data_IF_703875817093
#
_entry.id   IF_703875817093
#
_cell.length_a   1.000
_cell.length_b   1.000
_cell.length_c   1.000
_cell.angle_alpha   90.00
_cell.angle_beta   90.00
_cell.angle_gamma   90.00
#
_symmetry.space_group_name_H-M   'P 1'
#
loop_
_entity.id
_entity.type
_entity.pdbx_description
1 polymer ?
#
# COMPACT_ATOMS: atom_id res chain seq x y z
N UNK A 1 11.83 72.62 69.16
CA UNK A 1 12.43 71.45 69.81
C UNK A 1 13.02 70.91 68.78
N UNK A 2 14.70 71.31 68.50
CA UNK A 2 15.38 69.87 68.10
C UNK A 2 16.22 68.56 68.35
N UNK A 3 16.67 68.17 67.67
CA UNK A 3 17.00 67.48 66.81
C UNK A 3 17.53 65.68 66.49
N UNK A 4 17.36 64.88 64.78
CA UNK A 4 18.64 64.16 65.09
C UNK A 4 18.59 63.18 63.99
N UNK A 5 19.66 63.17 63.26
CA UNK A 5 20.30 62.26 62.44
C UNK A 5 20.44 60.70 62.01
N UNK A 6 20.73 60.42 60.79
CA UNK A 6 20.94 59.63 60.18
C UNK A 6 21.10 58.20 60.50
N UNK A 7 20.54 56.95 59.68
CA UNK A 7 21.52 55.96 58.30
C UNK A 7 21.13 55.65 57.10
N UNK A 8 21.98 55.44 56.53
CA UNK A 8 22.12 54.80 55.07
C UNK A 8 23.35 53.95 55.71
N UNK A 9 23.67 52.50 54.73
CA UNK A 9 23.41 52.49 52.92
C UNK A 9 22.78 51.06 52.93
N UNK A 10 21.99 50.79 51.48
CA UNK A 10 23.24 50.06 50.67
C UNK A 10 22.70 49.50 49.15
N UNK A 11 22.70 49.75 48.88
CA UNK A 11 22.42 50.02 46.93
C UNK A 11 21.94 47.96 45.98
N UNK A 12 20.75 48.21 45.21
CA UNK A 12 20.56 46.67 44.70
C UNK A 12 19.90 47.34 43.51
N UNK A 13 20.66 47.11 42.60
CA UNK A 13 20.43 47.11 41.05
C UNK A 13 19.36 46.83 40.48
N UNK A 14 18.40 47.30 39.24
CA UNK A 14 18.06 47.04 38.24
C UNK A 14 16.71 46.98 37.77
N UNK A 15 16.92 47.81 36.32
CA UNK A 15 16.23 46.93 35.00
C UNK A 15 14.34 47.44 35.27
N UNK A 16 13.88 48.49 34.57
CA UNK A 16 12.88 48.90 33.83
C UNK A 16 12.21 47.75 33.19
N UNK A 17 11.14 47.54 33.38
CA UNK A 17 10.12 47.42 32.98
C UNK A 17 9.54 47.76 31.51
N UNK A 18 10.31 47.39 30.50
CA UNK A 18 9.85 47.26 29.01
C UNK A 18 9.17 46.10 28.81
N UNK A 19 7.49 46.54 28.46
CA UNK A 19 6.58 45.50 27.92
C UNK A 19 6.81 44.76 26.86
N UNK A 20 6.89 43.44 27.25
CA UNK A 20 7.32 42.79 25.57
C UNK A 20 5.63 42.49 25.18
N UNK A 21 5.44 43.05 23.91
CA UNK A 21 4.44 42.53 23.45
C UNK A 21 4.31 42.19 22.14
N UNK A 22 5.59 41.61 21.97
CA UNK A 22 6.36 41.35 20.37
C UNK A 22 6.07 39.20 20.06
N UNK A 23 6.53 38.85 21.84
CA UNK A 23 6.20 37.43 21.31
C UNK A 23 5.06 36.62 21.13
N UNK A 24 3.58 36.88 21.67
CA UNK A 24 2.73 36.47 21.24
C UNK A 24 2.25 36.02 19.87
N UNK A 25 2.80 36.82 18.75
CA UNK A 25 2.59 37.09 17.30
C UNK A 25 3.19 35.62 16.61
N UNK A 26 4.44 35.75 16.74
CA UNK A 26 5.56 34.37 16.54
C UNK A 26 4.99 33.74 17.11
N UNK A 27 4.65 33.38 18.46
CA UNK A 27 4.51 32.21 18.51
C UNK A 27 3.06 31.38 18.06
N UNK A 28 2.28 32.42 17.89
CA UNK A 28 0.83 31.84 17.32
C UNK A 28 0.89 31.33 15.68
N UNK A 29 1.64 31.94 14.95
CA UNK A 29 2.10 31.85 13.81
C UNK A 29 2.86 30.23 13.17
N UNK A 30 3.68 30.06 14.73
CA UNK A 30 4.26 28.87 14.69
C UNK A 30 3.20 27.83 14.89
N UNK A 31 2.75 27.87 16.03
CA UNK A 31 1.56 26.71 16.25
C UNK A 31 0.28 26.74 15.34
N UNK A 32 -0.03 27.87 14.27
CA UNK A 32 -0.76 27.81 13.16
C UNK A 32 0.12 27.16 11.74
N UNK A 33 1.13 27.36 11.72
CA UNK A 33 2.25 26.60 10.67
C UNK A 33 2.21 25.24 10.56
N UNK A 34 2.79 24.65 12.31
CA UNK A 34 2.66 23.33 12.45
C UNK A 34 1.49 22.85 12.50
N UNK A 35 0.44 23.19 12.72
CA UNK A 35 -1.31 22.72 12.34
C UNK A 35 -1.52 22.43 10.91
N UNK A 36 -1.19 23.34 9.95
CA UNK A 36 -1.65 23.38 8.99
C UNK A 36 -0.23 22.14 8.14
N UNK A 37 0.63 21.81 8.79
CA UNK A 37 1.58 21.10 8.25
C UNK A 37 1.03 19.61 8.82
N UNK A 38 0.15 19.40 9.35
CA UNK A 38 -0.45 17.91 10.45
C UNK A 38 -1.65 17.79 9.65
N UNK A 39 -2.42 18.89 8.81
CA UNK A 39 -3.59 18.00 8.45
C UNK A 39 -3.30 18.28 6.88
N UNK A 40 -4.30 16.98 6.30
CA UNK A 40 -4.31 17.09 4.47
C UNK A 40 -4.26 18.12 3.96
N UNK A 41 -3.76 18.42 2.86
CA UNK A 41 -3.95 19.57 1.75
C UNK A 41 -3.75 18.97 0.49
N UNK A 42 -4.84 19.37 -0.10
CA UNK A 42 -5.01 18.90 -1.78
C UNK A 42 -4.27 19.43 -2.49
N UNK A 43 -3.66 20.51 -2.21
CA UNK A 43 -2.88 21.19 -2.71
C UNK A 43 -1.37 20.52 -3.06
N UNK A 44 -0.68 20.53 -1.75
CA UNK A 44 0.22 19.60 -1.90
C UNK A 44 -0.06 18.39 -2.34
N UNK A 45 -0.92 17.37 -2.01
CA UNK A 45 -0.86 15.87 -2.85
C UNK A 45 -1.17 16.11 -4.07
N UNK A 46 -1.52 17.08 -5.13
CA UNK A 46 -1.88 17.62 -6.19
C UNK A 46 -0.16 17.71 -6.84
N UNK A 47 0.71 18.84 -6.18
CA UNK A 47 2.00 19.20 -6.01
C UNK A 47 2.73 18.01 -6.61
N UNK A 48 2.89 17.15 -5.09
CA UNK A 48 3.72 15.88 -5.42
C UNK A 48 3.12 14.55 -6.26
N UNK A 49 1.89 14.54 -6.63
CA UNK A 49 1.44 14.34 -8.10
C UNK A 49 2.92 13.91 -9.08
N UNK A 50 2.85 15.52 -9.55
CA UNK A 50 3.42 15.80 -10.42
C UNK A 50 4.59 15.70 -10.71
N UNK A 51 5.58 15.43 -9.63
CA UNK A 51 6.63 14.98 -8.91
C UNK A 51 7.12 13.45 -9.93
N UNK A 52 6.37 13.11 -10.16
CA UNK A 52 6.21 11.76 -10.73
C UNK A 52 5.38 11.57 -12.23
N UNK A 53 4.39 12.32 -12.73
CA UNK A 53 3.55 12.00 -13.49
C UNK A 53 4.17 13.65 -14.56
N UNK A 54 5.65 14.21 -14.26
CA UNK A 54 6.27 15.66 -15.32
C UNK A 54 4.75 16.29 -15.45
N UNK A 55 4.56 16.55 -16.49
CA UNK A 55 3.68 17.20 -17.44
C UNK A 55 2.22 16.86 -17.52
N UNK A 56 2.20 15.10 -17.69
CA UNK A 56 0.65 14.48 -18.07
C UNK A 56 0.33 14.23 -16.49
N UNK A 57 -1.41 13.97 -16.72
CA UNK A 57 -1.90 13.62 -15.89
C UNK A 57 -2.29 12.51 -15.25
N UNK A 58 -0.65 11.48 -15.52
CA UNK A 58 -0.88 9.76 -15.41
C UNK A 58 0.64 9.90 -15.37
N UNK A 59 1.22 8.79 -13.82
CA UNK A 59 1.96 8.23 -13.48
C UNK A 59 1.92 7.57 -14.32
N UNK A 60 2.90 7.51 -15.22
CA UNK A 60 3.57 5.91 -15.75
C UNK A 60 4.65 4.83 -15.31
N UNK A 61 5.17 3.76 -15.85
CA UNK A 61 5.52 3.09 -15.23
C UNK A 61 6.90 3.45 -14.75
N UNK A 62 7.82 4.73 -15.35
CA UNK A 62 9.16 5.25 -14.84
C UNK A 62 8.71 6.54 -13.41
N UNK A 63 7.76 6.74 -13.49
CA UNK A 63 7.12 7.49 -12.50
C UNK A 63 6.82 6.75 -11.64
N UNK A 64 6.35 5.18 -11.61
CA UNK A 64 6.08 4.22 -10.78
C UNK A 64 7.34 3.95 -9.37
N UNK A 65 8.26 3.78 -11.00
CA UNK A 65 9.55 2.92 -10.52
C UNK A 65 10.04 4.09 -9.32
N UNK A 66 10.49 5.73 -9.54
CA UNK A 66 10.63 6.65 -8.38
C UNK A 66 9.71 6.62 -7.27
N UNK A 67 8.40 6.43 -7.29
CA UNK A 67 7.63 6.44 -6.31
C UNK A 67 7.92 5.44 -5.53
N UNK A 68 8.00 4.38 -6.17
CA UNK A 68 8.04 2.81 -5.13
C UNK A 68 9.34 2.95 -4.45
N UNK A 69 10.67 3.85 -5.17
CA UNK A 69 11.85 3.86 -4.19
C UNK A 69 11.68 4.88 -3.26
N UNK A 70 10.92 6.45 -3.61
CA UNK A 70 10.86 7.29 -2.79
C UNK A 70 9.83 6.49 -1.54
N UNK A 71 9.36 5.78 -1.42
CA UNK A 71 8.33 5.23 -0.43
C UNK A 71 8.90 4.47 0.29
N UNK A 72 10.16 3.58 -0.45
CA UNK A 72 11.13 3.11 0.21
C UNK A 72 10.39 0.88 0.06
N UNK A 73 9.89 0.55 -0.91
CA UNK A 73 9.20 -0.45 -1.58
C UNK A 73 9.52 -0.81 -2.51
N UNK A 74 9.21 -2.05 -3.58
CA UNK A 74 9.84 -2.32 -4.59
C UNK A 74 8.77 -2.58 -5.65
N UNK A 75 8.46 -2.15 -6.48
CA UNK A 75 7.56 -2.07 -7.39
C UNK A 75 6.55 -3.68 -7.47
N UNK A 76 6.84 -4.63 -7.06
CA UNK A 76 6.83 -6.11 -7.29
C UNK A 76 6.37 -6.10 -5.38
N UNK A 77 6.11 -5.40 -4.58
CA UNK A 77 5.32 -5.43 -3.58
C UNK A 77 4.22 -5.76 -3.15
N UNK A 78 3.73 -6.88 -2.37
CA UNK A 78 2.16 -6.50 -1.96
C UNK A 78 1.34 -5.47 -1.28
N UNK A 79 1.88 -4.25 -0.79
CA UNK A 79 1.69 -3.41 -0.42
C UNK A 79 1.41 -2.31 -1.33
N UNK A 80 1.57 -2.33 -2.54
CA UNK A 80 1.94 -1.47 -3.69
C UNK A 80 0.54 -2.00 -4.32
N UNK A 81 -0.26 -3.32 -4.65
CA UNK A 81 -1.05 -4.05 -5.02
C UNK A 81 -2.22 -3.27 -4.02
N UNK A 82 -2.30 -3.35 -2.69
CA UNK A 82 -3.12 -2.51 -1.71
C UNK A 82 -3.50 -1.22 -2.03
N UNK A 83 -2.12 -0.23 -2.28
CA UNK A 83 -1.96 1.43 -2.63
C UNK A 83 -3.06 1.36 -3.57
N UNK A 84 -2.87 0.68 -4.73
CA UNK A 84 -3.41 0.66 -6.18
C UNK A 84 -5.46 0.30 -5.69
N UNK A 85 -5.50 -0.97 -4.97
CA UNK A 85 -6.78 -0.96 -4.63
C UNK A 85 -7.44 0.09 -3.99
N UNK A 86 -6.63 0.84 -2.77
CA UNK A 86 -7.29 1.94 -2.20
C UNK A 86 -7.24 3.25 -2.81
N UNK A 87 -6.49 3.53 -4.15
CA UNK A 87 -6.68 4.15 -5.36
C UNK A 87 -8.23 4.58 -6.46
N UNK A 88 -8.45 3.12 -6.36
CA UNK A 88 -9.03 2.07 -7.48
C UNK A 88 -8.45 2.41 -8.52
N UNK A 89 -7.15 2.06 -8.98
CA UNK A 89 -6.63 2.22 -10.08
C UNK A 89 -7.02 1.05 -11.13
N UNK A 90 -6.88 1.56 -12.24
CA UNK A 90 -7.58 0.77 -13.16
C UNK A 90 -6.68 0.30 -14.11
N UNK A 91 -4.98 0.22 -13.89
CA UNK A 91 -3.79 -0.76 -14.70
C UNK A 91 -3.32 -1.13 -13.72
N UNK A 92 -2.65 -1.84 -14.33
CA UNK A 92 -0.97 -1.78 -13.73
C UNK A 92 0.10 -1.21 -14.20
N UNK A 93 0.74 -0.40 -13.03
CA UNK A 93 2.00 0.29 -13.44
C UNK A 93 1.83 1.55 -13.51
N UNK A 94 0.31 2.16 -13.71
CA UNK A 94 -0.56 3.39 -13.76
C UNK A 94 -1.49 3.80 -12.79
N UNK A 95 -1.13 5.00 -12.38
CA UNK A 95 -2.13 6.06 -11.74
C UNK A 95 -2.42 7.00 -12.34
N UNK A 96 -3.65 7.24 -12.61
CA UNK A 96 -4.24 8.74 -13.30
C UNK A 96 -4.36 9.92 -12.19
N UNK A 97 -4.72 11.08 -12.30
CA UNK A 97 -4.63 12.45 -11.55
C UNK A 97 -5.61 11.65 -10.21
N UNK A 98 -6.73 11.88 -10.83
CA UNK A 98 -8.38 11.56 -10.40
C UNK A 98 -8.11 10.07 -9.42
N UNK A 99 -7.55 9.01 -9.90
CA UNK A 99 -7.37 7.67 -8.42
C UNK A 99 -6.33 8.28 -7.74
N UNK A 100 -5.29 8.67 -8.19
CA UNK A 100 -4.14 9.30 -7.14
C UNK A 100 -4.93 10.83 -5.97
N UNK A 101 -5.79 11.77 -6.52
CA UNK A 101 -5.96 12.81 -5.66
C UNK A 101 -7.35 11.77 -4.59
N UNK A 102 -8.41 11.21 -5.08
CA UNK A 102 -9.23 10.73 -4.48
C UNK A 102 -8.91 9.37 -3.60
N UNK A 103 -8.03 8.80 -3.89
CA UNK A 103 -7.13 7.57 -2.82
C UNK A 103 -6.57 8.33 -1.90
N UNK A 104 -5.65 9.08 -2.56
CA UNK A 104 -4.05 9.84 -1.38
C UNK A 104 -4.97 10.77 -0.12
N UNK A 105 -6.42 11.24 -0.47
CA UNK A 105 -6.98 12.31 0.08
C UNK A 105 -7.85 11.20 1.34
N UNK A 106 -8.66 10.03 0.23
CA UNK A 106 -8.97 9.16 1.26
C UNK A 106 -7.62 8.68 2.71
N UNK A 107 -6.63 8.02 1.86
CA UNK A 107 -5.57 8.02 2.96
C UNK A 107 -4.71 8.87 3.81
N UNK A 108 -5.38 10.01 3.58
CA UNK A 108 -4.87 11.20 4.69
C UNK A 108 -3.24 11.32 4.00
N UNK A 109 -2.82 10.87 2.76
CA UNK A 109 -1.69 11.60 2.67
C UNK A 109 -1.47 12.13 1.60
N UNK A 110 -0.80 13.51 1.84
CA UNK A 110 -0.63 14.06 0.61
C UNK A 110 1.51 14.37 0.65
N UNK A 111 2.17 13.54 1.06
CA UNK A 111 3.58 13.36 0.81
C UNK A 111 3.85 11.80 0.99
N UNK A 112 4.93 11.92 0.52
CA UNK A 112 6.29 10.44 0.54
C UNK A 112 6.35 10.19 2.36
N UNK A 113 6.46 11.05 3.38
CA UNK A 113 6.74 10.77 4.51
C UNK A 113 5.60 10.05 4.91
N UNK A 114 3.90 11.06 4.85
CA UNK A 114 2.75 10.52 5.49
C UNK A 114 2.34 8.81 4.88
N UNK A 115 2.52 8.67 3.62
CA UNK A 115 2.04 7.75 3.04
C UNK A 115 3.14 6.15 3.61
N UNK A 116 4.76 6.56 3.66
CA UNK A 116 5.15 5.85 4.23
C UNK A 116 4.92 4.91 5.89
N UNK A 117 4.59 6.09 6.63
CA UNK A 117 3.83 5.83 7.50
C UNK A 117 2.55 5.23 7.95
N UNK A 118 1.92 5.35 6.76
CA UNK A 118 0.25 4.60 6.13
C UNK A 118 1.00 3.31 5.48
N UNK A 119 2.20 2.79 5.65
CA UNK A 119 2.34 1.71 4.82
C UNK A 119 2.30 0.02 5.28
N UNK A 120 2.35 0.61 6.56
CA UNK A 120 1.99 -0.61 8.03
C UNK A 120 0.36 -0.82 7.83
N UNK A 121 -0.29 0.14 8.04
CA UNK A 121 -1.60 0.12 7.87
C UNK A 121 -2.18 -0.66 7.23
N UNK A 122 -1.74 0.10 5.32
CA UNK A 122 -1.72 -1.00 4.33
C UNK A 122 -1.92 -2.32 4.24
N UNK A 123 -0.23 -2.48 4.77
CA UNK A 123 -0.43 -4.08 4.75
C UNK A 123 -1.19 -5.51 6.16
N UNK A 124 -1.87 -4.25 6.53
CA UNK A 124 -2.62 -4.85 7.59
C UNK A 124 -4.06 -5.01 7.08
N UNK A 125 -4.77 -4.39 5.94
CA UNK A 125 -6.03 -4.73 5.10
C UNK A 125 -5.47 -6.36 5.29
N UNK A 126 -4.24 -6.58 4.55
CA UNK A 126 -4.46 -8.15 3.93
C UNK A 126 -4.88 -9.34 4.94
N UNK A 127 -4.81 -8.99 6.21
CA UNK A 127 -5.19 -9.76 7.42
C UNK A 127 -6.71 -9.68 8.20
N UNK A 128 -7.75 -9.12 6.75
CA UNK A 128 -9.04 -9.05 6.85
C UNK A 128 -9.17 -10.05 6.04
N UNK A 129 -9.79 -10.87 6.16
CA UNK A 129 -10.50 -12.14 4.93
C UNK A 129 -11.10 -11.53 3.96
N UNK A 130 -12.06 -10.50 4.42
CA UNK A 130 -12.98 -10.15 3.10
C UNK A 130 -12.59 -9.22 2.24
N UNK A 131 -11.62 -8.24 2.98
CA UNK A 131 -10.61 -7.27 2.05
C UNK A 131 -9.92 -8.12 1.47
N UNK A 132 -9.17 -8.99 1.73
CA UNK A 132 -8.45 -10.02 1.09
C UNK A 132 -8.83 -10.25 0.25
N UNK A 133 -10.33 -11.14 0.09
CA UNK A 133 -10.69 -10.98 -1.45
C UNK A 133 -10.89 -10.99 -2.10
N UNK A 134 -11.41 -9.45 -1.75
CA UNK A 134 -11.54 -8.31 -2.84
C UNK A 134 -10.33 -7.87 -3.18
N UNK A 135 -9.19 -7.66 -2.49
CA UNK A 135 -7.69 -7.11 -3.47
C UNK A 135 -7.57 -8.36 -4.26
N UNK A 136 -7.54 -9.47 -3.84
CA UNK A 136 -7.36 -10.56 -4.56
C UNK A 136 -7.84 -11.10 -6.28
N UNK A 137 -9.52 -10.63 -5.50
CA UNK A 137 -10.31 -10.33 -7.29
C UNK A 137 -10.12 -9.06 -7.98
N UNK A 138 -9.90 -8.32 -7.55
CA UNK A 138 -9.27 -6.54 -7.93
C UNK A 138 -7.65 -7.11 -8.55
N UNK A 139 -6.87 -7.72 -8.08
CA UNK A 139 -5.54 -8.19 -8.77
C UNK A 139 -5.60 -8.62 -10.12
N UNK A 140 -6.87 -9.73 -9.96
CA UNK A 140 -6.92 -10.24 -11.72
C UNK A 140 -6.84 -8.93 -12.73
N UNK A 141 -8.30 -8.09 -12.47
CA UNK A 141 -8.82 -6.93 -13.49
C UNK A 141 -7.76 -5.64 -13.48
N UNK A 142 -7.16 -5.70 -12.09
CA UNK A 142 -5.93 -4.77 -12.22
C UNK A 142 -4.53 -4.76 -12.95
N UNK A 143 -4.32 -5.97 -12.78
CA UNK A 143 -2.92 -6.40 -13.76
C UNK A 143 -3.53 -7.36 -15.38
N UNK A 144 -4.54 -7.27 -15.54
CA UNK A 144 -4.67 -7.62 -16.97
C UNK A 144 -5.21 -6.48 -18.00
N UNK A 145 -4.45 -7.02 -19.12
CA UNK A 145 -4.53 -6.04 -20.54
C UNK A 145 -6.15 -5.88 -20.65
N UNK A 146 -5.99 -4.08 -21.20
CA UNK A 146 -7.53 -4.45 -21.86
C UNK A 146 -7.33 -5.47 -22.71
N UNK A 147 -9.10 -5.20 -23.16
CA UNK A 147 -9.44 -6.41 -23.99
C UNK A 147 -9.43 -7.80 -23.96
N UNK A 148 -8.19 -8.36 -23.07
CA UNK A 148 -8.38 -9.71 -22.59
C UNK A 148 -8.70 -10.16 -21.30
N UNK A 149 -8.85 -11.54 -21.50
CA UNK A 149 -9.65 -12.42 -20.95
C UNK A 149 -9.19 -13.16 -19.84
N UNK A 150 -8.05 -13.15 -19.77
CA UNK A 150 -7.01 -13.83 -19.14
C UNK A 150 -5.64 -13.14 -19.07
N UNK A 151 -4.93 -13.57 -17.83
CA UNK A 151 -3.64 -12.76 -17.49
C UNK A 151 -2.53 -14.18 -17.90
N UNK A 152 -1.28 -13.28 -18.67
CA UNK A 152 -0.02 -13.80 -19.05
C UNK A 152 0.19 -14.77 -17.69
N UNK A 153 1.25 -16.04 -17.88
CA UNK A 153 1.14 -17.00 -17.12
C UNK A 153 2.31 -16.29 -15.95
N UNK A 154 3.34 -15.09 -16.09
CA UNK A 154 4.47 -15.66 -15.96
C UNK A 154 3.36 -13.63 -14.70
N UNK A 155 3.09 -13.08 -15.60
CA UNK A 155 2.17 -11.64 -14.42
C UNK A 155 1.25 -12.54 -13.52
N UNK A 156 0.18 -13.64 -14.06
CA UNK A 156 -0.23 -14.38 -13.25
C UNK A 156 0.28 -14.94 -12.00
N UNK A 157 1.37 -16.05 -12.24
CA UNK A 157 2.67 -16.39 -11.27
C UNK A 157 3.12 -15.27 -10.12
N UNK A 158 3.32 -14.07 -10.78
CA UNK A 158 4.14 -13.25 -9.99
C UNK A 158 2.77 -12.43 -8.85
N UNK A 159 1.46 -11.97 -9.34
CA UNK A 159 0.60 -11.91 -8.47
C UNK A 159 0.02 -12.69 -7.60
N UNK A 160 0.13 -13.98 -7.82
CA UNK A 160 -0.18 -14.99 -6.70
C UNK A 160 1.07 -15.54 -5.97
N UNK A 161 1.96 -15.08 -5.96
CA UNK A 161 3.22 -15.03 -5.30
C UNK A 161 2.93 -13.94 -4.19
N UNK A 162 2.73 -13.02 -4.86
CA UNK A 162 2.45 -11.58 -3.67
C UNK A 162 1.71 -11.71 -2.57
N UNK A 163 0.08 -12.48 -3.25
CA UNK A 163 -0.56 -12.53 -2.18
C UNK A 163 -0.73 -13.90 -1.58
N UNK A 164 -0.13 -15.07 -1.97
CA UNK A 164 -0.34 -16.46 -1.58
C UNK A 164 0.76 -17.05 -0.90
N UNK A 165 1.99 -16.56 -1.50
CA UNK A 165 3.16 -16.73 -0.93
C UNK A 165 3.93 -17.26 -0.07
N UNK A 166 3.13 -16.30 1.11
CA UNK A 166 3.83 -16.53 2.90
C UNK A 166 1.91 -17.08 3.35
N UNK A 167 1.27 -17.21 2.65
CA UNK A 167 0.27 -17.54 3.53
C UNK A 167 -0.20 -19.11 3.04
N UNK A 168 0.16 -19.67 1.85
CA UNK A 168 -0.42 -20.98 1.09
C UNK A 168 0.55 -21.24 1.75
N UNK A 169 0.62 -22.23 2.11
CA UNK A 169 1.62 -23.79 2.33
C UNK A 169 2.10 -24.19 0.82
N UNK A 170 1.06 -24.71 0.43
CA UNK A 170 1.00 -25.10 -1.27
C UNK A 170 1.48 -24.54 -2.64
N UNK A 171 1.69 -22.82 -1.93
CA UNK A 171 2.06 -22.06 -3.07
C UNK A 171 3.39 -22.45 -3.58
N UNK A 172 4.54 -22.96 -3.38
CA UNK A 172 5.89 -23.15 -3.81
C UNK A 172 5.37 -24.35 -4.40
N UNK A 173 4.81 -25.55 -4.20
CA UNK A 173 4.44 -26.43 -5.20
C UNK A 173 3.93 -25.88 -6.41
N UNK A 174 2.60 -25.55 -6.23
CA UNK A 174 1.91 -24.88 -7.02
C UNK A 174 2.36 -24.09 -7.82
N UNK A 175 3.52 -23.44 -7.74
CA UNK A 175 4.12 -22.40 -8.28
C UNK A 175 5.13 -22.93 -9.36
N UNK A 176 5.60 -24.09 -8.99
CA UNK A 176 6.46 -25.10 -9.59
C UNK A 176 5.41 -25.92 -10.88
N UNK A 177 4.87 -26.31 -10.42
CA UNK A 177 3.64 -27.18 -11.14
C UNK A 177 3.30 -25.96 -12.63
N UNK A 178 2.96 -24.31 -12.00
CA UNK A 178 2.57 -24.06 -13.10
C UNK A 178 3.80 -23.64 -14.51
N UNK A 179 5.06 -23.42 -13.98
CA UNK A 179 6.36 -23.60 -14.45
C UNK A 179 6.62 -24.76 -15.11
N UNK A 180 6.05 -25.36 -14.90
CA UNK A 180 5.94 -27.20 -15.78
C UNK A 180 5.01 -27.52 -16.45
N UNK A 181 3.73 -26.74 -16.72
CA UNK A 181 2.58 -26.78 -17.26
C UNK A 181 2.24 -26.47 -18.58
N UNK A 182 1.76 -26.67 -19.11
CA UNK A 182 1.25 -26.61 -20.75
C UNK A 182 0.05 -25.07 -20.59
N UNK A 183 0.13 -24.80 -19.21
CA UNK A 183 -0.92 -23.43 -19.56
C UNK A 183 0.32 -22.39 -19.49
N UNK A 184 -0.31 -21.16 -20.53
CA UNK A 184 0.11 -19.98 -20.50
C UNK A 184 -0.61 -18.78 -20.25
N UNK A 185 -1.74 -18.87 -19.82
CA UNK A 185 -2.88 -17.80 -19.63
C UNK A 185 -3.32 -18.33 -18.31
N UNK A 186 -3.89 -17.25 -17.17
CA UNK A 186 -4.66 -18.05 -16.16
C UNK A 186 -5.80 -16.88 -16.65
N UNK A 187 -7.13 -17.54 -16.76
CA UNK A 187 -8.72 -17.02 -16.47
C UNK A 187 -9.17 -16.48 -15.40
N UNK A 188 -10.38 -15.25 -14.95
CA UNK A 188 -11.09 -15.20 -14.19
C UNK A 188 -11.17 -16.02 -13.06
N UNK A 189 -12.06 -17.62 -13.28
CA UNK A 189 -12.29 -17.97 -13.18
C UNK A 189 -11.12 -19.45 -12.44
N UNK A 190 -10.50 -19.53 -13.20
CA UNK A 190 -9.38 -20.16 -12.72
C UNK A 190 -8.21 -19.68 -11.57
N UNK A 191 -8.59 -18.25 -11.92
CA UNK A 191 -7.64 -17.24 -10.10
C UNK A 191 -8.56 -17.04 -9.34
N UNK A 192 -9.83 -17.54 -9.35
CA UNK A 192 -10.62 -16.98 -8.10
C UNK A 192 -10.51 -18.72 -7.81
N UNK A 193 -10.77 -19.61 -8.54
CA UNK A 193 -10.87 -20.98 -7.89
C UNK A 193 -9.56 -21.15 -6.56
N UNK A 194 -8.36 -20.58 -7.61
CA UNK A 194 -7.07 -20.91 -6.52
C UNK A 194 -7.20 -20.17 -5.23
N UNK A 195 -7.72 -19.25 -4.97
CA UNK A 195 -8.06 -18.80 -3.57
C UNK A 195 -8.76 -19.38 -2.93
N UNK A 196 -10.22 -20.46 -3.60
CA UNK A 196 -10.97 -20.99 -2.72
C UNK A 196 -10.85 -22.42 -2.55
N UNK A 197 -9.86 -22.79 -3.51
CA UNK A 197 -8.87 -24.03 -3.26
C UNK A 197 -8.13 -24.02 -1.81
N UNK A 198 -7.31 -23.11 -1.64
CA UNK A 198 -6.46 -22.38 -0.90
C UNK A 198 -6.43 -22.15 0.13
N UNK A 199 -8.26 -22.30 0.92
CA UNK A 199 -8.77 -21.97 1.74
C UNK A 199 -9.71 -23.37 1.88
N UNK A 200 -10.26 -24.29 1.51
CA UNK A 200 -10.56 -25.32 1.40
C UNK A 200 -10.45 -26.87 1.22
N UNK A 201 -9.16 -26.64 0.60
CA UNK A 201 -8.45 -28.50 0.45
C UNK A 201 -7.46 -27.98 1.35
N UNK A 202 -7.09 -29.08 2.11
CA UNK A 202 -6.07 -29.83 3.25
C UNK A 202 -4.58 -30.04 2.61
N UNK A 203 -3.79 -29.60 3.68
CA UNK A 203 -2.38 -29.59 2.59
C UNK A 203 -1.97 -31.23 2.08
N UNK A 204 -2.82 -31.82 2.63
CA UNK A 204 -2.23 -33.63 2.39
C UNK A 204 -3.33 -33.58 0.78
N UNK A 205 -3.98 -32.99 0.68
CA UNK A 205 -5.16 -32.96 -0.64
C UNK A 205 -6.04 -33.99 -0.42
N UNK A 206 -6.18 -34.47 0.77
CA UNK A 206 -7.29 -35.78 1.43
C UNK A 206 -8.62 -35.52 1.20
N UNK A 207 -9.08 -33.87 1.15
CA UNK A 207 -10.32 -33.85 0.58
C UNK A 207 -10.73 -33.13 -0.52
N UNK A 208 -9.82 -33.46 -1.24
CA UNK A 208 -9.95 -33.16 -2.50
C UNK A 208 -10.95 -34.10 -3.56
N UNK A 209 -12.24 -33.15 -3.96
CA UNK A 209 -12.88 -34.50 -4.50
C UNK A 209 -12.42 -34.25 -6.01
N UNK A 210 -12.14 -35.31 -7.01
CA UNK A 210 -11.88 -35.64 -8.56
C UNK A 210 -12.89 -35.53 -9.28
N UNK A 211 -14.55 -35.86 -8.66
CA UNK A 211 -15.33 -35.17 -9.17
C UNK A 211 -16.41 -34.07 -9.08
N UNK A 212 -15.35 -32.97 -8.69
CA UNK A 212 -16.35 -31.70 -8.40
C UNK A 212 -15.87 -30.65 -9.43
N UNK A 213 -16.79 -29.71 -9.20
CA UNK A 213 -16.91 -28.39 -10.36
C UNK A 213 -15.34 -27.52 -10.16
N UNK A 214 -14.31 -28.59 -9.95
CA UNK A 214 -13.17 -27.73 -10.34
C UNK A 214 -12.87 -27.25 -11.45
N UNK A 215 -12.04 -26.34 -12.12
CA UNK A 215 -11.04 -26.17 -13.05
C UNK A 215 -9.79 -27.40 -13.25
N UNK A 216 -10.00 -27.51 -14.76
CA UNK A 216 -9.15 -28.19 -14.85
C UNK A 216 -7.64 -28.47 -14.27
N UNK A 217 -7.46 -26.79 -14.08
CA UNK A 217 -5.84 -26.62 -13.75
C UNK A 217 -5.71 -27.44 -11.99
N UNK A 218 -6.21 -27.25 -11.48
CA UNK A 218 -6.72 -27.61 -10.29
C UNK A 218 -6.32 -29.37 -9.77
N UNK A 219 -7.39 -29.65 -10.82
CA UNK A 219 -7.15 -30.90 -10.95
C UNK A 219 -6.07 -32.10 -11.33
N UNK A 220 -5.38 -31.43 -12.51
CA UNK A 220 -4.27 -31.73 -13.02
C UNK A 220 -3.00 -30.95 -11.80
N UNK A 221 -3.21 -30.36 -11.29
CA UNK A 221 -1.93 -29.98 -10.04
C UNK A 221 -2.24 -31.21 -9.22
N UNK A 222 -3.45 -31.50 -8.59
CA UNK A 222 -4.02 -32.31 -7.50
C UNK A 222 -2.86 -33.83 -8.08
N UNK A 223 -3.49 -34.39 -9.24
CA UNK A 223 -2.54 -35.23 -10.20
C UNK A 223 -1.15 -35.57 -10.32
N UNK A 224 -0.57 -34.19 -10.35
CA UNK A 224 0.99 -33.89 -10.37
C UNK A 224 1.26 -34.09 -9.19
N UNK A 225 1.00 -33.63 -8.11
CA UNK A 225 1.51 -33.45 -6.92
C UNK A 225 1.56 -34.58 -6.11
N UNK A 226 0.04 -35.29 -6.64
CA UNK A 226 0.31 -36.90 -5.86
C UNK A 226 1.28 -37.71 -6.51
N UNK A 227 1.46 -38.13 -7.97
CA UNK A 227 2.61 -38.44 -8.43
C UNK A 227 4.05 -38.74 -7.92
N UNK A 228 4.63 -36.95 -7.60
CA UNK A 228 5.51 -37.06 -7.17
C UNK A 228 5.85 -37.48 -5.72
N UNK A 229 4.64 -37.52 -4.59
CA UNK A 229 4.77 -38.53 -3.61
C UNK A 229 5.04 -39.24 -3.84
N UNK A 230 4.95 -40.41 -4.47
CA UNK A 230 4.69 -41.76 -4.86
C UNK A 230 6.12 -41.79 -5.49
N UNK A 231 6.95 -41.24 -6.22
CA UNK A 231 8.53 -41.12 -6.60
C UNK A 231 9.16 -41.15 -5.47
#
# INVERSE_FOLDING_TARGET
MPPRKKRRPSAGDDMSAKKIRQDSVFRKHETSQIREEETFSSKRCLEWFYEYAGCDDVVGPEGMEKFCEDIGVEPENVVMLVLAWKLDAQSMGYFTLQEWLRGMGSLQCDSTERLRNSLDYLRSVLNDSTSFKLIYRYAFDFAREKDQRSLDLNTAKCMLGLLLGKTWPLFPVFNQFLEQSKYKVINKDQWCNVLEFSRTINLDLSNYDEDGAWPVLLDEFVEWYKERQMS
#
